data_IF_026674715950
#
_entry.id   IF_026674715950
#
_cell.length_a   1.000
_cell.length_b   1.000
_cell.length_c   1.000
_cell.angle_alpha   90.00
_cell.angle_beta   90.00
_cell.angle_gamma   90.00
#
_symmetry.space_group_name_H-M   'P 1'
#
loop_
_entity.id
_entity.type
_entity.pdbx_description
1 polymer ?
#
# COMPACT_ATOMS: atom_id res chain seq x y z
N UNK A 1 -16.86 19.92 -14.44
CA UNK A 1 -15.69 19.67 -15.10
C UNK A 1 -14.63 19.86 -13.56
N UNK A 2 -14.21 19.08 -12.97
CA UNK A 2 -13.07 19.49 -12.04
C UNK A 2 -12.16 19.24 -12.93
N UNK A 3 -10.97 20.35 -12.74
CA UNK A 3 -9.94 20.75 -13.56
C UNK A 3 -8.80 19.30 -13.30
N UNK A 4 -9.36 19.12 -12.06
CA UNK A 4 -8.02 18.20 -11.65
C UNK A 4 -8.25 17.03 -11.67
N UNK A 5 -9.13 16.01 -11.90
CA UNK A 5 -9.48 14.73 -12.75
C UNK A 5 -8.96 14.46 -14.20
N UNK A 6 -7.65 14.54 -14.07
CA UNK A 6 -7.35 13.84 -15.29
C UNK A 6 -7.70 12.32 -15.17
N UNK A 7 -8.00 11.46 -16.44
CA UNK A 7 -8.43 10.28 -16.08
C UNK A 7 -7.99 9.52 -15.86
N UNK A 8 -8.60 8.61 -15.00
CA UNK A 8 -8.58 7.43 -14.10
C UNK A 8 -8.20 6.30 -14.77
N UNK A 9 -7.00 6.18 -15.23
CA UNK A 9 -6.76 4.72 -15.65
C UNK A 9 -6.62 3.82 -14.75
N UNK A 10 -7.90 2.97 -15.09
CA UNK A 10 -7.36 1.96 -13.70
C UNK A 10 -6.28 0.78 -14.24
N UNK A 11 -5.66 0.73 -13.10
CA UNK A 11 -4.58 -0.11 -12.83
C UNK A 11 -4.56 -1.53 -13.24
N UNK A 12 -4.10 -1.62 -14.70
CA UNK A 12 -4.36 -3.06 -15.31
C UNK A 12 -4.38 -4.56 -14.14
N UNK A 13 -5.17 -4.90 -13.67
CA UNK A 13 -6.00 -5.97 -13.25
C UNK A 13 -5.36 -7.36 -13.61
N UNK A 14 -4.00 -7.70 -13.31
CA UNK A 14 -3.37 -8.81 -13.87
C UNK A 14 -4.02 -9.81 -13.36
N UNK A 15 -4.27 -10.79 -13.87
CA UNK A 15 -5.18 -12.30 -14.06
C UNK A 15 -4.00 -13.11 -12.99
N UNK A 16 -4.13 -13.97 -12.08
CA UNK A 16 -3.65 -15.04 -11.48
C UNK A 16 -3.21 -16.07 -12.11
N UNK A 17 -1.98 -16.04 -13.37
CA UNK A 17 -1.34 -17.14 -13.94
C UNK A 17 -0.06 -16.78 -14.54
N UNK A 18 0.22 -15.19 -14.93
CA UNK A 18 1.46 -14.46 -15.13
C UNK A 18 2.29 -13.92 -14.25
N UNK A 19 3.58 -14.11 -13.83
CA UNK A 19 4.02 -12.91 -13.16
C UNK A 19 3.76 -11.74 -14.08
N UNK A 20 3.45 -10.78 -13.36
CA UNK A 20 2.58 -9.23 -14.12
C UNK A 20 4.59 -9.19 -14.65
N UNK A 21 3.92 -8.81 -16.36
CA UNK A 21 4.78 -7.95 -16.99
C UNK A 21 4.94 -6.40 -15.98
N UNK A 22 5.82 -6.37 -15.38
CA UNK A 22 5.43 -4.66 -14.54
C UNK A 22 5.80 -3.91 -15.70
N UNK A 23 4.21 -2.73 -15.68
CA UNK A 23 4.37 -2.29 -16.99
C UNK A 23 5.30 -0.81 -16.51
N UNK A 24 5.59 -0.74 -15.25
CA UNK A 24 6.76 0.31 -14.68
C UNK A 24 8.08 0.50 -15.14
N UNK A 25 8.99 -0.20 -15.06
CA UNK A 25 10.59 -0.11 -15.99
C UNK A 25 10.72 -1.75 -16.22
N UNK A 26 11.29 -1.97 -18.05
CA UNK A 26 12.34 -2.87 -18.27
C UNK A 26 13.57 -3.05 -17.49
N UNK A 27 14.37 -1.86 -16.29
CA UNK A 27 15.63 -1.84 -16.18
C UNK A 27 15.25 -2.37 -14.72
N UNK A 28 14.70 -2.96 -14.18
CA UNK A 28 14.40 -3.21 -12.54
C UNK A 28 15.66 -3.72 -12.32
N UNK A 29 16.58 -3.21 -11.24
CA UNK A 29 17.78 -3.73 -11.35
C UNK A 29 18.78 -2.06 -10.84
N UNK A 30 18.03 -1.23 -10.88
CA UNK A 30 18.89 0.25 -10.66
C UNK A 30 18.51 0.77 -8.76
N UNK A 31 17.93 -0.07 -8.28
CA UNK A 31 17.96 0.88 -6.95
C UNK A 31 18.67 0.19 -5.74
N UNK A 32 19.92 -0.11 -6.42
CA UNK A 32 21.46 0.05 -5.70
C UNK A 32 21.36 -0.85 -4.10
N UNK A 33 20.59 -1.63 -3.88
CA UNK A 33 19.81 -2.26 -2.31
C UNK A 33 20.84 -3.58 -2.65
N UNK A 34 21.46 -3.81 -2.14
CA UNK A 34 22.38 -5.52 -1.94
C UNK A 34 21.42 -6.63 -1.87
N UNK A 35 20.06 -6.49 -1.28
CA UNK A 35 19.03 -7.18 -0.97
C UNK A 35 18.33 -7.55 -2.07
N UNK A 36 18.05 -6.60 -3.34
CA UNK A 36 16.96 -6.40 -4.26
C UNK A 36 17.60 -6.93 -5.57
N UNK A 37 17.33 -8.31 -5.86
CA UNK A 37 18.30 -8.60 -7.39
C UNK A 37 17.08 -8.47 -8.32
N UNK A 38 17.66 -7.82 -9.61
CA UNK A 38 16.73 -7.81 -10.78
C UNK A 38 16.04 -8.23 -11.23
N UNK A 39 16.08 -9.39 -11.18
CA UNK A 39 14.96 -10.37 -11.55
C UNK A 39 13.67 -11.35 -10.16
N UNK A 40 13.88 -10.31 -9.11
CA UNK A 40 12.87 -10.55 -8.12
C UNK A 40 11.55 -9.99 -8.70
N UNK A 41 10.06 -10.48 -8.45
CA UNK A 41 9.41 -10.17 -9.32
C UNK A 41 8.52 -8.96 -8.85
N UNK A 42 9.23 -8.32 -7.30
CA UNK A 42 8.76 -7.31 -6.66
C UNK A 42 9.93 -5.85 -6.89
N UNK A 43 11.11 -6.31 -7.91
CA UNK A 43 12.04 -5.34 -8.25
C UNK A 43 11.73 -4.25 -8.65
N UNK A 44 10.96 -4.03 -9.89
CA UNK A 44 10.05 -2.79 -10.24
C UNK A 44 8.98 -2.26 -9.53
N UNK A 45 8.75 -2.69 -8.45
CA UNK A 45 7.89 -2.24 -7.24
C UNK A 45 8.97 -1.44 -6.82
N UNK A 46 9.93 -1.45 -6.09
CA UNK A 46 10.96 -1.66 -5.31
C UNK A 46 10.97 -0.17 -5.83
N UNK A 47 11.99 -0.33 -7.50
CA UNK A 47 12.92 0.85 -7.97
C UNK A 47 11.56 1.94 -7.91
N UNK A 48 10.18 1.66 -8.08
CA UNK A 48 9.00 2.53 -8.15
C UNK A 48 9.16 3.35 -6.99
N UNK A 49 8.78 2.89 -5.97
CA UNK A 49 8.58 3.51 -4.79
C UNK A 49 9.85 3.86 -4.10
N UNK A 50 11.26 4.05 -4.78
CA UNK A 50 12.44 4.53 -4.41
C UNK A 50 12.77 6.07 -5.25
N UNK A 51 12.39 5.74 -6.51
CA UNK A 51 12.27 7.02 -7.91
C UNK A 51 11.47 7.82 -6.97
N UNK A 52 10.20 7.50 -6.24
CA UNK A 52 9.35 8.36 -6.42
C UNK A 52 9.50 9.11 -4.86
N UNK A 53 10.81 8.72 -4.17
CA UNK A 53 10.78 9.23 -3.01
C UNK A 53 9.93 8.32 -1.49
N UNK A 54 9.11 7.10 -2.00
CA UNK A 54 8.20 6.96 -1.25
C UNK A 54 8.92 6.07 0.06
N UNK A 55 9.47 5.46 -0.29
CA UNK A 55 10.72 4.53 0.55
C UNK A 55 12.22 4.72 0.08
N UNK A 56 12.91 4.74 1.45
CA UNK A 56 14.72 4.62 1.14
C UNK A 56 15.18 3.70 1.33
N UNK A 57 14.38 2.54 1.71
CA UNK A 57 15.25 1.34 2.39
C UNK A 57 15.31 1.44 3.75
N UNK A 58 15.89 0.03 4.43
CA UNK A 58 15.89 0.16 5.67
C UNK A 58 17.59 0.76 6.75
N UNK A 59 18.11 0.78 5.77
CA UNK A 59 19.68 0.45 5.52
C UNK A 59 20.60 1.19 4.31
N UNK A 60 21.45 1.16 4.67
CA UNK A 60 22.84 2.47 3.60
C UNK A 60 22.61 1.54 2.39
N UNK A 61 22.48 0.28 2.06
CA UNK A 61 22.42 -0.39 1.30
C UNK A 61 20.92 -1.95 0.75
N UNK A 62 20.13 -1.47 1.85
CA UNK A 62 18.86 -2.76 2.35
C UNK A 62 17.81 -1.76 2.21
N UNK A 63 16.79 -2.77 1.08
CA UNK A 63 15.33 -2.37 1.22
C UNK A 63 15.13 -3.71 2.42
N UNK A 64 15.18 -4.18 2.87
CA UNK A 64 14.63 -5.69 3.37
C UNK A 64 13.38 -6.02 3.02
N UNK A 65 13.26 -6.60 1.66
CA UNK A 65 11.98 -6.73 1.14
C UNK A 65 10.93 -8.05 2.10
N UNK A 66 11.80 -8.90 2.52
CA UNK A 66 11.26 -9.52 3.36
C UNK A 66 11.05 -9.08 4.87
N UNK A 67 11.30 -8.55 5.51
CA UNK A 67 11.15 -7.78 6.79
C UNK A 67 9.57 -7.48 6.85
N UNK A 68 8.96 -7.46 8.07
CA UNK A 68 7.80 -6.87 8.90
C UNK A 68 7.46 -5.58 8.64
N UNK A 69 6.18 -5.40 7.78
CA UNK A 69 6.01 -3.73 7.40
C UNK A 69 5.43 -3.04 8.62
N UNK A 70 5.60 -1.88 9.47
CA UNK A 70 5.53 -1.58 10.13
C UNK A 70 3.81 -0.13 9.92
N UNK A 71 3.37 -0.08 10.81
CA UNK A 71 2.22 0.72 11.41
C UNK A 71 2.75 2.20 10.32
N UNK A 72 4.09 2.64 11.25
CA UNK A 72 4.86 3.67 10.97
C UNK A 72 5.49 3.59 9.51
N UNK A 73 5.77 2.75 9.00
CA UNK A 73 6.20 2.65 7.46
C UNK A 73 4.82 3.07 6.80
N UNK A 74 3.61 2.34 6.90
CA UNK A 74 2.23 2.67 6.06
C UNK A 74 2.07 4.32 6.10
N UNK A 75 1.93 4.33 7.60
CA UNK A 75 1.28 6.16 7.34
C UNK A 75 2.84 7.25 6.91
N UNK A 76 3.99 6.66 6.90
CA UNK A 76 4.81 7.86 6.39
C UNK A 76 5.08 7.77 5.07
N UNK A 77 4.87 6.06 4.20
CA UNK A 77 4.82 6.30 2.87
C UNK A 77 3.42 7.28 2.03
N UNK A 78 2.56 6.54 2.70
CA UNK A 78 0.80 7.77 2.45
C UNK A 78 0.99 9.18 2.35
N UNK A 79 1.65 9.69 3.86
CA UNK A 79 2.18 11.36 4.33
C UNK A 79 2.93 11.68 2.58
N UNK A 80 4.27 11.24 2.61
CA UNK A 80 4.59 11.18 1.07
C UNK A 80 4.11 11.69 -0.01
N UNK A 81 3.30 10.25 -0.24
CA UNK A 81 2.50 10.24 -1.58
C UNK A 81 1.20 11.41 -1.55
N UNK A 82 1.41 11.71 -0.57
CA UNK A 82 0.30 13.41 -0.14
C UNK A 82 1.30 14.45 -0.25
N UNK A 83 2.27 14.24 -0.72
CA UNK A 83 3.14 15.23 -0.70
C UNK A 83 4.25 15.63 0.33
N UNK A 84 3.60 14.97 1.82
CA UNK A 84 4.04 16.02 3.11
C UNK A 84 5.59 15.46 3.55
N UNK A 85 6.15 16.47 3.88
CA UNK A 85 7.23 16.01 4.73
C UNK A 85 7.23 15.05 5.63
N UNK A 86 8.10 14.01 5.67
CA UNK A 86 8.43 13.46 6.86
C UNK A 86 9.56 13.22 7.50
N UNK A 87 10.35 14.36 7.11
CA UNK A 87 11.71 14.81 8.21
C UNK A 87 10.76 14.92 9.92
N UNK A 88 11.79 14.19 10.76
CA UNK A 88 11.92 14.10 12.49
C UNK A 88 11.87 13.01 13.00
N UNK A 89 11.84 13.16 13.87
CA UNK A 89 12.53 12.34 15.23
C UNK A 89 11.17 11.74 16.23
N UNK A 90 10.57 10.88 16.09
CA UNK A 90 11.05 9.99 15.57
C UNK A 90 10.83 9.75 14.01
N UNK A 91 11.43 8.81 13.10
CA UNK A 91 11.23 9.17 11.88
C UNK A 91 9.76 8.63 11.10
N UNK A 92 8.73 8.26 11.94
CA UNK A 92 7.57 7.95 11.61
C UNK A 92 6.80 9.17 12.64
N UNK A 93 6.98 10.08 13.33
CA UNK A 93 6.11 10.94 14.16
C UNK A 93 5.44 12.16 12.84
N UNK A 94 6.10 12.75 11.93
CA UNK A 94 5.71 13.64 11.19
C UNK A 94 4.17 12.37 10.09
N UNK A 95 4.65 11.07 9.80
CA UNK A 95 3.67 10.25 9.19
C UNK A 95 2.56 10.31 10.15
N UNK A 96 3.14 10.10 11.12
CA UNK A 96 1.92 9.84 12.84
C UNK A 96 0.95 10.89 12.36
N UNK A 97 0.90 12.03 13.18
CA UNK A 97 0.17 13.18 12.97
C UNK A 97 -0.45 13.75 12.07
N UNK A 98 0.10 13.19 10.85
CA UNK A 98 -0.29 13.70 9.00
C UNK A 98 -2.02 12.46 9.26
N UNK A 99 -1.42 10.93 9.44
CA UNK A 99 -2.39 10.56 9.47
C UNK A 99 -3.60 10.06 10.68
N UNK A 100 -3.10 10.88 12.18
CA UNK A 100 -4.42 11.30 12.61
C UNK A 100 -5.38 12.43 12.14
N UNK A 101 -4.48 13.33 11.41
CA UNK A 101 -5.31 14.70 10.91
C UNK A 101 -6.13 14.30 9.97
N UNK A 102 -5.82 13.12 9.44
CA UNK A 102 -7.13 13.12 8.25
C UNK A 102 -7.51 11.42 8.50
N UNK A 103 -7.46 11.10 9.75
CA UNK A 103 -8.38 9.86 10.42
C UNK A 103 -7.84 8.35 9.42
N UNK A 104 -6.98 8.60 9.04
CA UNK A 104 -6.60 7.39 8.35
C UNK A 104 -6.12 6.42 8.94
N UNK A 105 -5.39 7.02 10.07
CA UNK A 105 -4.89 5.96 10.99
C UNK A 105 -4.62 6.63 13.30
N UNK A 106 -5.30 5.78 13.97
CA UNK A 106 -5.46 5.98 15.59
C UNK A 106 -4.19 6.73 15.72
N UNK A 107 -2.82 6.83 14.73
CA UNK A 107 -1.97 6.45 15.65
C UNK A 107 -1.04 5.97 16.76
N UNK A 108 -1.65 4.59 16.52
CA UNK A 108 -1.04 3.93 18.19
C UNK A 108 -0.37 3.04 17.34
N UNK A 109 0.76 2.04 18.25
CA UNK A 109 1.29 0.95 18.07
C UNK A 109 2.29 1.11 16.58
N UNK A 110 2.99 2.54 15.98
CA UNK A 110 3.53 2.79 15.01
C UNK A 110 4.77 1.94 14.79
N UNK A 111 5.60 0.93 15.95
CA UNK A 111 6.77 0.35 15.67
C UNK A 111 6.41 -1.18 14.86
N UNK A 112 4.80 -1.42 15.70
CA UNK A 112 4.40 -2.25 15.48
C UNK A 112 4.37 -3.32 13.97
N UNK A 113 4.46 -4.64 13.49
CA UNK A 113 3.98 -5.04 12.81
C UNK A 113 2.55 -5.03 11.99
N UNK A 114 2.10 -4.24 10.73
CA UNK A 114 0.74 -4.11 10.30
C UNK A 114 -0.03 -5.36 9.72
N UNK A 115 -1.25 -5.68 10.35
CA UNK A 115 -1.86 -6.67 9.46
C UNK A 115 -2.51 -5.96 8.54
N UNK A 116 -2.61 -7.43 7.50
CA UNK A 116 -3.53 -6.77 6.01
C UNK A 116 -4.59 -6.59 6.03
N UNK A 117 -5.61 -6.73 6.95
CA UNK A 117 -6.67 -5.52 7.22
C UNK A 117 -6.65 -4.28 7.66
N UNK A 118 -5.62 -3.97 8.52
CA UNK A 118 -4.96 -3.00 9.07
C UNK A 118 -4.91 -1.88 8.03
N UNK A 119 -3.62 -2.64 6.91
CA UNK A 119 -2.93 -1.99 5.95
C UNK A 119 -4.34 -1.94 4.89
N UNK A 120 -4.86 -2.42 4.70
CA UNK A 120 -6.33 -2.04 3.45
C UNK A 120 -7.20 -1.33 4.45
N UNK A 121 -7.54 -1.15 5.58
CA UNK A 121 -8.29 -0.19 5.76
C UNK A 121 -7.85 1.44 5.79
N UNK A 122 -6.37 1.60 5.91
CA UNK A 122 -5.72 2.71 6.14
C UNK A 122 -5.54 3.61 4.36
N UNK A 123 -5.33 2.36 3.83
CA UNK A 123 -5.43 2.57 1.82
C UNK A 123 -7.10 3.08 2.02
N UNK A 124 -7.84 2.31 2.52
CA UNK A 124 -9.01 2.78 1.73
C UNK A 124 -9.57 4.19 2.32
N UNK A 125 -9.26 4.93 3.73
CA UNK A 125 -8.79 5.46 3.84
C UNK A 125 -8.52 6.41 3.18
N UNK A 126 -7.01 6.61 3.18
CA UNK A 126 -6.79 7.43 1.97
C UNK A 126 -7.19 7.82 0.79
N UNK A 127 -7.84 6.61 -0.03
CA UNK A 127 -8.58 6.99 -1.06
C UNK A 127 -10.01 7.70 -1.10
N UNK A 128 -10.47 7.16 0.18
CA UNK A 128 -11.88 8.67 0.42
C UNK A 128 -11.37 9.45 0.56
N UNK A 129 -10.32 10.15 1.36
CA UNK A 129 -9.94 11.30 1.57
C UNK A 129 -9.29 11.84 0.35
N UNK A 130 -9.28 11.27 -0.52
CA UNK A 130 -8.71 11.69 -1.90
C UNK A 130 -9.93 11.63 -2.90
N UNK A 131 -10.85 11.69 -2.70
CA UNK A 131 -12.14 11.57 -3.58
C UNK A 131 -12.47 10.40 -4.00
N UNK A 132 -12.35 9.24 -3.31
CA UNK A 132 -12.83 8.05 -3.70
C UNK A 132 -14.45 8.03 -3.58
N UNK A 133 -15.34 8.21 -4.27
CA UNK A 133 -16.75 8.16 -3.95
C UNK A 133 -16.94 7.17 -3.61
N UNK A 134 -17.47 6.94 -2.46
CA UNK A 134 -18.29 5.19 -2.13
C UNK A 134 -18.28 4.36 -3.08
N UNK A 135 -17.70 3.95 -3.60
CA UNK A 135 -17.24 2.66 -4.53
C UNK A 135 -18.62 1.91 -4.23
N UNK A 136 -19.27 1.37 -4.92
CA UNK A 136 -20.43 0.17 -4.41
C UNK A 136 -19.69 -0.85 -3.61
N UNK A 137 -19.73 -1.08 -2.52
CA UNK A 137 -18.71 -2.23 -1.78
C UNK A 137 -19.86 -3.73 -2.04
N UNK A 138 -19.27 -3.97 -3.43
CA UNK A 138 -20.33 -5.11 -3.88
C UNK A 138 -19.53 -5.93 -3.81
N UNK A 139 -18.28 -6.32 -3.75
CA UNK A 139 -17.30 -7.28 -3.91
C UNK A 139 -17.76 -8.37 -2.90
N UNK A 140 -18.67 -9.74 -3.05
CA UNK A 140 -18.64 -10.56 -2.05
C UNK A 140 -17.27 -11.35 -1.77
N UNK A 141 -16.89 -11.40 -0.44
CA UNK A 141 -16.26 -12.12 0.42
C UNK A 141 -15.99 -13.79 0.56
N UNK A 142 -17.80 -14.06 0.20
CA UNK A 142 -17.88 -15.22 0.70
C UNK A 142 -16.49 -16.07 -0.16
N UNK A 143 -16.38 -15.91 -1.39
CA UNK A 143 -15.27 -16.46 -2.35
C UNK A 143 -13.82 -17.30 -1.32
N UNK A 144 -13.70 -16.35 -0.46
CA UNK A 144 -12.47 -16.33 0.68
C UNK A 144 -13.14 -17.98 1.73
N UNK A 145 -12.32 -18.64 1.87
CA UNK A 145 -12.82 -19.36 3.02
C UNK A 145 -12.27 -18.97 4.45
N UNK A 146 -11.43 -17.92 4.83
CA UNK A 146 -11.39 -17.48 5.60
C UNK A 146 -12.20 -15.84 6.37
N UNK A 147 -13.17 -15.65 5.35
CA UNK A 147 -14.30 -14.44 5.17
C UNK A 147 -14.82 -13.86 6.83
N UNK A 148 -14.80 -15.04 7.37
CA UNK A 148 -15.20 -15.13 8.90
C UNK A 148 -14.51 -14.28 10.16
N UNK A 149 -13.13 -14.30 9.83
CA UNK A 149 -11.75 -13.84 10.51
C UNK A 149 -11.41 -12.47 10.32
N UNK A 150 -12.20 -11.94 9.07
CA UNK A 150 -12.24 -10.77 8.91
C UNK A 150 -12.64 -9.66 9.95
N UNK A 151 -11.88 -8.62 10.54
CA UNK A 151 -12.57 -8.14 11.57
C UNK A 151 -13.80 -7.09 10.93
N UNK A 152 -15.31 -7.18 11.88
CA UNK A 152 -16.12 -6.02 11.32
C UNK A 152 -15.82 -4.85 11.02
N UNK A 153 -14.79 -4.34 11.54
CA UNK A 153 -14.22 -2.65 11.07
C UNK A 153 -13.71 -2.70 9.96
N UNK A 154 -12.84 -3.53 9.36
CA UNK A 154 -12.77 -3.57 8.20
C UNK A 154 -12.86 -4.57 6.77
N UNK A 155 -14.09 -5.04 6.99
CA UNK A 155 -14.92 -5.59 6.07
C UNK A 155 -15.50 -4.60 4.82
N UNK A 156 -15.84 -3.56 4.57
CA UNK A 156 -15.98 -2.68 4.07
C UNK A 156 -14.29 -2.48 3.36
N UNK A 157 -13.21 -2.23 4.15
CA UNK A 157 -12.17 -1.99 3.34
C UNK A 157 -11.41 -3.21 2.40
N UNK A 158 -11.56 -4.55 2.87
CA UNK A 158 -11.66 -5.32 2.27
C UNK A 158 -12.33 -5.86 0.92
N UNK A 159 -14.14 -5.35 1.19
CA UNK A 159 -14.41 -5.92 0.00
C UNK A 159 -13.79 -4.69 -1.15
N UNK A 160 -13.92 -3.41 -0.80
CA UNK A 160 -13.34 -2.04 -1.67
C UNK A 160 -11.94 -2.73 -2.45
N UNK A 161 -11.05 -3.43 -1.63
CA UNK A 161 -9.73 -4.04 -2.02
C UNK A 161 -9.49 -5.03 -3.05
N UNK A 162 -10.39 -6.04 -2.51
CA UNK A 162 -10.58 -7.09 -3.59
C UNK A 162 -11.12 -6.74 -4.79
N UNK A 163 -12.10 -5.78 -4.56
CA UNK A 163 -12.66 -4.96 -6.14
C UNK A 163 -11.98 -4.28 -6.38
N UNK A 164 -10.58 -3.56 -6.19
CA UNK A 164 -9.38 -2.61 -6.70
C UNK A 164 -8.62 -4.21 -7.10
N UNK A 165 -8.94 -5.13 -6.54
CA UNK A 165 -7.64 -6.12 -7.30
C UNK A 165 -6.30 -6.16 -6.36
N UNK A 166 -6.51 -5.41 -5.45
CA UNK A 166 -5.10 -4.79 -4.51
C UNK A 166 -5.03 -6.26 -3.75
N UNK A 167 -6.26 -7.07 -3.29
CA UNK A 167 -5.91 -8.50 -2.66
C UNK A 167 -6.55 -9.60 -3.54
N UNK A 168 -5.98 -10.62 -3.72
CA UNK A 168 -6.77 -11.65 -4.46
C UNK A 168 -6.67 -12.80 -3.54
N UNK A 169 -6.40 -12.84 -2.47
CA UNK A 169 -6.30 -14.33 -1.42
C UNK A 169 -5.07 -15.04 -1.99
N UNK A 170 -5.06 -16.21 -1.16
CA UNK A 170 -3.79 -17.05 -1.51
C UNK A 170 -4.41 -18.48 -1.31
N UNK A 171 -4.60 -19.13 -2.17
CA UNK A 171 -5.33 -21.09 -1.78
C UNK A 171 -6.42 -21.25 -1.48
N UNK A 172 -7.32 -20.06 -2.07
CA UNK A 172 -9.07 -19.90 -1.47
C UNK A 172 -9.21 -19.23 -0.14
N UNK A 173 -8.00 -18.06 0.15
CA UNK A 173 -7.94 -17.44 1.43
C UNK A 173 -7.89 -16.09 1.09
#
# INVERSE_FOLDING_TARGET
>A
TCPVCGKYTPIPVVSAGEPAKNPFNPDAGKAGFADVSGNVWYASAVNYVVDKGLMNGTGEDKFSPNADTTRGMIVTVLARLDGKSTAGTPWFAAGQRWAMEYEISDGTNMTGAITREQLVAMLFRYAVKNGLEAVTLSENLTQFTDASDISAWAVSAMQWAVGQGLIQGSNGQ
#
